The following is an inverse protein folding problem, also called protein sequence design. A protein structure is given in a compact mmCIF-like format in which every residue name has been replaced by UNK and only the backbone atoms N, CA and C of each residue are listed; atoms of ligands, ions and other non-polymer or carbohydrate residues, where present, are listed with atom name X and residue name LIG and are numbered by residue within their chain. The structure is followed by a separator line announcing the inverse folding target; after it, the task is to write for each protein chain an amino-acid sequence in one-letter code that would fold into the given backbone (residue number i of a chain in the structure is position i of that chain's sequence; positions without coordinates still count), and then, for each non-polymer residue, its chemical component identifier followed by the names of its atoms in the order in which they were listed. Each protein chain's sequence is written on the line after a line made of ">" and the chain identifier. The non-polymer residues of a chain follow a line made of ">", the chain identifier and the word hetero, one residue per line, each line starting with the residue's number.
data_IF_976846910844
#
_entry.id   IF_976846910844
#
_cell.length_a   1.000
_cell.length_b   1.000
_cell.length_c   1.000
_cell.angle_alpha   90.00
_cell.angle_beta   90.00
_cell.angle_gamma   90.00
#
_symmetry.space_group_name_H-M   'P 1'
#
loop_
_entity.id
_entity.type
_entity.pdbx_description
1 polymer ?
#
# COMPACT_ATOMS: atom_id res chain seq x y z
N UNK A 1 -15.61 -2.43 11.31
CA UNK A 1 -15.37 -4.26 11.19
C UNK A 1 -15.29 -4.53 12.49
N UNK A 2 -15.73 -6.04 13.31
CA UNK A 2 -15.70 -6.12 14.16
C UNK A 2 -13.94 -6.31 15.29
N UNK A 3 -12.98 -6.60 13.90
CA UNK A 3 -11.53 -7.17 14.29
C UNK A 3 -10.81 -5.61 14.38
N UNK A 4 -11.28 -4.45 12.97
CA UNK A 4 -10.37 -3.33 13.03
C UNK A 4 -10.00 -2.82 14.51
N UNK A 5 -8.40 -2.60 14.43
CA UNK A 5 -7.66 -1.51 15.29
C UNK A 5 -7.68 -2.76 16.82
N UNK A 6 -8.30 -3.40 16.72
CA UNK A 6 -8.39 -4.66 17.72
C UNK A 6 -6.98 -5.44 18.30
N UNK A 7 -6.42 -5.21 19.50
CA UNK A 7 -5.47 -6.24 19.98
C UNK A 7 -5.81 -7.80 19.82
N UNK A 8 -4.87 -8.13 19.88
CA UNK A 8 -5.16 -10.00 19.86
C UNK A 8 -4.90 -10.59 21.18
N UNK A 9 -4.09 -10.00 21.89
CA UNK A 9 -3.57 -10.08 23.46
C UNK A 9 -3.12 -8.98 24.25
N UNK A 10 -3.48 -8.92 25.14
CA UNK A 10 -2.56 -7.63 26.05
C UNK A 10 -1.51 -7.50 25.81
N UNK A 11 -0.96 -6.46 25.24
CA UNK A 11 0.36 -5.66 24.48
C UNK A 11 0.75 -5.95 23.49
N UNK A 12 -0.25 -6.99 22.54
CA UNK A 12 -0.10 -7.30 21.36
C UNK A 12 -0.84 -6.32 20.38
N UNK A 13 -0.36 -5.34 20.07
CA UNK A 13 -1.35 -4.10 19.35
C UNK A 13 -1.40 -4.45 17.28
N UNK A 14 -2.67 -4.62 17.18
CA UNK A 14 -3.14 -4.49 15.67
C UNK A 14 -2.06 -4.16 14.59
N UNK A 15 -1.24 -5.45 14.08
CA UNK A 15 -0.31 -5.57 13.18
C UNK A 15 -1.28 -5.30 11.90
N UNK A 16 -1.77 -6.72 11.39
CA UNK A 16 -2.48 -7.01 9.79
C UNK A 16 -3.71 -6.49 9.85
N UNK A 17 -4.30 -5.35 11.05
CA UNK A 17 -5.73 -5.45 10.93
C UNK A 17 -6.00 -3.93 11.16
N UNK A 18 -5.70 -3.32 9.90
CA UNK A 18 -5.81 -2.09 9.73
C UNK A 18 -4.86 -1.48 8.91
N UNK A 19 -3.74 -1.71 9.02
CA UNK A 19 -2.58 -0.76 8.67
C UNK A 19 -2.54 -1.63 7.21
N UNK A 20 -2.14 -0.06 6.36
CA UNK A 20 -1.53 -0.41 4.97
C UNK A 20 -0.41 -0.88 4.88
N UNK A 21 -0.10 -1.98 4.09
CA UNK A 21 0.98 -2.87 3.82
C UNK A 21 1.45 -2.43 2.26
N UNK A 22 2.77 -2.77 1.71
CA UNK A 22 3.12 -1.85 0.41
C UNK A 22 2.95 -3.30 -0.34
N UNK A 23 3.43 -4.80 0.09
CA UNK A 23 3.74 -5.59 -0.44
C UNK A 23 1.97 -6.36 -1.04
N UNK A 24 1.10 -6.22 -0.21
CA UNK A 24 -0.14 -6.77 -0.85
C UNK A 24 -0.91 -5.26 -1.73
N UNK A 25 -0.44 -4.03 -1.37
CA UNK A 25 -0.82 -2.92 -2.29
C UNK A 25 -0.17 -3.55 -3.72
N UNK A 26 0.87 -4.12 -3.81
CA UNK A 26 2.23 -4.05 -4.85
C UNK A 26 0.53 -5.31 -5.86
N UNK A 27 0.38 -6.51 -4.91
CA UNK A 27 -0.03 -7.06 -6.11
C UNK A 27 -1.97 -6.82 -6.41
N UNK A 28 -1.97 -5.66 -5.83
CA UNK A 28 -3.42 -5.36 -5.54
C UNK A 28 -3.23 -4.76 -7.10
N UNK A 29 -2.20 -3.77 -6.92
CA UNK A 29 -1.88 -2.29 -8.08
C UNK A 29 -1.46 -3.29 -9.52
N UNK A 30 -0.83 -4.36 -9.26
CA UNK A 30 -0.35 -5.75 -10.34
C UNK A 30 -1.46 -6.29 -11.04
N UNK A 31 -2.60 -6.67 -10.02
CA UNK A 31 -3.60 -7.40 -10.53
C UNK A 31 -4.71 -6.19 -11.52
N UNK A 32 -4.97 -4.96 -10.69
CA UNK A 32 -5.82 -3.70 -11.53
C UNK A 32 -5.28 -3.44 -12.76
N UNK A 33 -3.84 -3.70 -12.90
CA UNK A 33 -3.37 -3.08 -14.16
C UNK A 33 -3.35 -4.33 -15.01
N UNK A 34 -3.27 -5.49 -14.88
CA UNK A 34 -3.62 -6.24 -15.96
C UNK A 34 -4.86 -6.92 -15.94
N UNK A 35 -6.37 -6.15 -15.93
CA UNK A 35 -7.44 -6.18 -15.75
C UNK A 35 -7.91 -4.65 -16.75
N UNK A 36 -7.18 -3.98 -16.60
CA UNK A 36 -7.32 -2.33 -16.89
C UNK A 36 -6.82 -2.59 -18.59
N UNK A 37 -5.74 -3.26 -18.91
CA UNK A 37 -5.00 -3.82 -20.20
C UNK A 37 -5.57 -4.79 -20.86
N UNK A 38 -6.56 -5.75 -20.09
CA UNK A 38 -7.34 -7.04 -20.72
C UNK A 38 -9.05 -6.10 -21.17
N UNK A 39 -9.43 -7.02 -22.56
CA UNK A 39 -10.95 -6.24 -23.06
C UNK A 39 -11.66 -7.37 -22.07
N UNK A 40 -12.61 -6.64 -21.27
CA UNK A 40 -13.63 -6.90 -20.77
C UNK A 40 -14.53 -6.39 -19.60
N UNK A 41 -15.96 -6.53 -19.20
CA UNK A 41 -17.10 -5.63 -18.87
C UNK A 41 -16.43 -4.93 -17.75
N UNK A 42 -14.96 -5.58 -16.61
CA UNK A 42 -14.40 -4.67 -15.93
C UNK A 42 -13.59 -3.42 -16.17
N UNK A 43 -12.75 -3.54 -17.04
CA UNK A 43 -11.67 -2.88 -18.24
C UNK A 43 -11.73 -1.66 -17.06
N UNK A 44 -12.67 -0.86 -17.64
CA UNK A 44 -12.66 0.58 -17.55
C UNK A 44 -13.03 1.10 -15.70
N UNK A 45 -13.30 0.12 -14.81
CA UNK A 45 -13.05 -0.34 -13.54
C UNK A 45 -12.10 -0.20 -13.17
N UNK A 46 -11.49 -1.22 -13.29
CA UNK A 46 -9.89 -1.62 -13.01
C UNK A 46 -8.76 -0.49 -13.30
N UNK A 47 -8.94 0.06 -14.53
CA UNK A 47 -8.17 1.20 -15.16
C UNK A 47 -8.30 2.91 -13.85
N UNK A 48 -9.83 2.73 -13.67
CA UNK A 48 -10.09 4.08 -12.90
C UNK A 48 -9.24 3.55 -11.19
N UNK A 49 -9.48 2.71 -10.52
CA UNK A 49 -9.56 2.13 -9.53
C UNK A 49 -7.58 1.98 -9.16
N UNK A 50 -6.97 1.55 -10.53
CA UNK A 50 -5.55 1.46 -10.65
C UNK A 50 -4.82 2.78 -10.23
N UNK A 51 -5.35 3.52 -11.27
CA UNK A 51 -4.81 4.78 -11.18
C UNK A 51 -5.21 5.54 -9.95
N UNK A 52 -6.24 5.59 -9.43
CA UNK A 52 -6.71 6.19 -7.93
C UNK A 52 -6.02 5.80 -6.77
N UNK A 53 -5.68 4.45 -6.65
CA UNK A 53 -4.67 3.60 -5.90
C UNK A 53 -3.62 3.82 -6.02
N UNK A 54 -2.68 3.86 -6.83
CA UNK A 54 -0.96 3.74 -7.28
C UNK A 54 -1.02 5.30 -6.90
N UNK A 55 -1.79 6.67 -7.23
CA UNK A 55 -1.74 7.06 -6.66
C UNK A 55 -1.45 7.91 -5.03
N UNK A 56 -2.95 7.73 -4.52
CA UNK A 56 -2.74 7.63 -3.26
C UNK A 56 -1.41 6.89 -2.47
N UNK A 57 -0.71 5.82 -3.47
CA UNK A 57 0.03 4.95 -2.47
C UNK A 57 1.36 5.73 -2.56
N UNK A 58 1.81 5.40 -4.07
CA UNK A 58 3.06 6.66 -3.97
C UNK A 58 3.25 7.92 -3.57
N UNK A 59 2.37 8.58 -3.29
CA UNK A 59 1.58 9.84 -3.16
C UNK A 59 2.44 10.29 -1.54
N UNK A 60 1.81 8.91 -0.89
CA UNK A 60 1.60 9.19 0.82
C UNK A 60 3.40 8.50 1.25
N UNK A 61 3.61 7.58 0.18
CA UNK A 61 4.70 7.14 0.92
C UNK A 61 5.99 8.06 0.42
N UNK A 62 6.06 9.21 -0.66
CA UNK A 62 6.80 10.22 -0.85
C UNK A 62 6.48 11.55 0.12
N UNK A 63 5.37 11.49 1.05
CA UNK A 63 5.17 12.35 1.97
C UNK A 63 5.88 11.92 3.04
N UNK A 64 5.65 10.66 3.16
CA UNK A 64 6.35 10.21 4.53
C UNK A 64 7.74 10.36 4.54
N UNK A 65 8.44 9.95 3.43
CA UNK A 65 9.56 10.14 2.93
C UNK A 65 10.42 11.36 3.24
N UNK A 66 10.20 12.49 2.48
CA UNK A 66 10.52 13.73 2.83
C UNK A 66 9.95 14.34 4.12
N UNK A 67 8.88 13.84 4.71
CA UNK A 67 9.16 14.46 6.28
C UNK A 67 10.04 13.29 7.36
N UNK A 68 10.25 12.30 7.24
CA UNK A 68 10.98 11.42 7.74
C UNK A 68 12.64 10.92 7.15
N UNK A 69 13.14 11.03 5.97
CA UNK A 69 14.07 10.14 5.44
C UNK A 69 14.02 9.36 4.94
N UNK A 70 13.15 8.23 5.34
CA UNK A 70 13.11 6.65 5.30
C UNK A 70 11.68 5.95 4.96
N UNK A 71 11.70 4.73 4.46
CA UNK A 71 10.55 3.95 4.36
C UNK A 71 9.94 3.53 5.47
N UNK A 72 8.96 2.92 5.48
CA UNK A 72 8.23 2.55 6.94
C UNK A 72 7.64 1.07 6.80
N UNK A 73 7.68 0.02 7.79
CA UNK A 73 7.47 -1.24 7.29
C UNK A 73 5.83 -1.19 6.86
N UNK A 74 4.68 -0.31 7.51
CA UNK A 74 3.51 -0.48 7.38
C UNK A 74 3.44 1.17 7.34
N UNK A 75 1.92 2.01 6.96
CA UNK A 75 1.39 3.10 7.16
C UNK A 75 0.27 2.94 8.06
N UNK A 76 -0.29 4.18 8.33
CA UNK A 76 -1.31 4.29 9.43
C UNK A 76 -2.24 4.73 8.42
N UNK A 77 -3.85 3.71 8.24
CA UNK A 77 -5.00 4.39 7.03
C UNK A 77 -5.72 5.74 7.27
N UNK A 78 -5.36 5.98 8.58
CA UNK A 78 -6.47 7.46 9.01
C UNK A 78 -5.14 8.61 8.09
N UNK A 79 -4.30 8.32 8.97
CA UNK A 79 -2.93 9.59 9.13
C UNK A 79 -2.07 9.91 7.26
N UNK A 80 -1.85 8.41 7.25
CA UNK A 80 -1.06 7.63 6.04
C UNK A 80 0.36 7.77 7.25
N UNK A 81 0.45 8.35 8.34
CA UNK A 81 2.06 8.25 8.65
C UNK A 81 2.22 6.91 9.15
N UNK A 82 3.93 6.76 8.55
CA UNK A 82 5.10 5.52 8.19
C UNK A 82 4.98 4.75 9.88
N UNK A 83 4.97 3.24 10.65
CA UNK A 83 4.66 3.08 11.42
C UNK A 83 5.79 1.71 11.81
N UNK A 84 6.20 1.18 12.88
CA UNK A 84 6.71 0.77 13.23
C UNK A 84 7.96 0.66 12.55
N UNK A 85 8.99 -0.33 12.13
CA UNK A 85 10.47 -0.75 11.77
C UNK A 85 10.82 0.39 10.77
N UNK A 86 11.98 1.56 10.88
CA UNK A 86 12.41 1.97 9.74
C UNK A 86 13.56 1.93 10.18
N UNK A 87 14.52 2.18 9.40
CA UNK A 87 14.65 1.87 7.86
C UNK A 87 13.91 0.43 7.39
N UNK A 88 12.82 0.59 6.67
CA UNK A 88 12.87 -0.35 5.83
C UNK A 88 12.52 -0.57 4.13
N UNK A 89 13.28 -1.02 4.10
CA UNK A 89 14.00 -1.37 2.14
C UNK A 89 13.58 -2.78 2.40
N UNK A 90 12.92 -3.32 3.17
CA UNK A 90 12.22 -4.86 2.63
C UNK A 90 11.32 -4.40 1.50
N UNK A 91 9.97 -4.98 1.71
CA UNK A 91 8.90 -4.78 0.49
C UNK A 91 8.42 -3.52 0.06
N UNK A 92 8.43 -2.48 1.00
CA UNK A 92 8.25 -0.98 1.16
C UNK A 92 9.30 -0.82 -0.23
N UNK A 93 9.98 -1.26 -0.73
CA UNK A 93 10.72 -0.83 -1.53
C UNK A 93 10.04 -1.34 -3.38
N UNK A 94 8.74 -2.05 -2.93
CA UNK A 94 7.87 -1.94 -4.50
C UNK A 94 7.16 -1.20 -4.64
N UNK A 95 7.53 0.09 -3.93
CA UNK A 95 6.95 1.29 -4.39
C UNK A 95 7.84 2.35 -5.70
N UNK A 96 9.08 1.51 -5.98
CA UNK A 96 9.90 1.47 -7.08
C UNK A 96 9.25 0.89 -8.17
N UNK A 97 9.10 -0.50 -7.95
CA UNK A 97 7.94 -0.58 -9.34
C UNK A 97 6.91 -0.49 -9.79
N UNK A 98 6.27 -0.16 -8.54
CA UNK A 98 4.74 1.00 -8.41
C UNK A 98 5.09 2.19 -9.64
N UNK A 99 6.03 2.73 -9.35
CA UNK A 99 6.16 3.98 -9.84
C UNK A 99 6.58 3.74 -10.83
N UNK A 100 7.62 2.87 -11.68
CA UNK A 100 7.97 2.39 -13.26
C UNK A 100 7.17 1.31 -13.93
N UNK A 101 5.67 1.45 -13.04
CA UNK A 101 4.49 0.22 -13.33
C UNK A 101 4.87 -1.12 -13.78
N UNK A 102 6.04 -1.53 -13.32
CA UNK A 102 6.40 -2.83 -13.53
C UNK A 102 5.60 -3.84 -12.89
N UNK A 103 5.19 -4.35 -13.25
CA UNK A 103 4.71 -5.80 -13.15
C UNK A 103 5.00 -7.23 -13.43
N UNK A 104 5.69 -8.00 -12.44
CA UNK A 104 5.61 -9.36 -13.69
C UNK A 104 4.72 -10.46 -12.75
#
# INVERSE_FOLDING_TARGET
>A
AMWYGRENAPGEEPYWRGAVWININYLVLAGLHHYAHRLGPVRARAAEVYTELREIVVGNMLREWLRTGYFWEQYDPETGHGRRTHPFNGWSSLVLLILAEKYQ
#
